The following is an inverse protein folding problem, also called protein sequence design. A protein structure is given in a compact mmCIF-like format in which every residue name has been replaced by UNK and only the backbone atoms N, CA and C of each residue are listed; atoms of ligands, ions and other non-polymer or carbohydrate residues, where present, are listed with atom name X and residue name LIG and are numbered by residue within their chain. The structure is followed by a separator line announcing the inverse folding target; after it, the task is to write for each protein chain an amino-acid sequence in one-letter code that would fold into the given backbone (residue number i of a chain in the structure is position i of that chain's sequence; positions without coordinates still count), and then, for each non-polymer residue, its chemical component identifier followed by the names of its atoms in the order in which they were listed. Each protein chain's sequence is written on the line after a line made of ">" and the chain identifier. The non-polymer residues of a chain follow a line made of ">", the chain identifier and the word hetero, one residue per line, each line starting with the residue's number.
data_IF_771225367111
#
_entry.id   IF_771225367111
#
_cell.length_a   1.000
_cell.length_b   1.000
_cell.length_c   1.000
_cell.angle_alpha   90.00
_cell.angle_beta   90.00
_cell.angle_gamma   90.00
#
_symmetry.space_group_name_H-M   'P 1'
#
loop_
_entity.id
_entity.type
_entity.pdbx_description
1 polymer ?
#
# COMPACT_ATOMS: atom_id res chain seq x y z
N UNK A 1 5.33 -4.03 37.68
CA UNK A 1 5.35 -3.30 36.21
C UNK A 1 4.56 -4.06 35.59
N UNK A 2 3.01 -3.89 34.62
CA UNK A 2 2.69 -4.99 33.83
C UNK A 2 3.49 -5.03 32.59
N UNK A 3 3.75 -6.24 31.71
CA UNK A 3 4.44 -6.76 30.96
C UNK A 3 4.00 -5.92 30.11
N UNK A 4 4.66 -5.19 28.56
CA UNK A 4 3.56 -4.58 27.89
C UNK A 4 3.96 -5.24 26.92
N UNK A 5 2.91 -5.38 26.25
CA UNK A 5 2.28 -6.24 24.75
C UNK A 5 3.55 -5.91 23.35
N UNK A 6 3.99 -6.87 23.71
CA UNK A 6 5.18 -6.71 22.14
C UNK A 6 4.37 -6.05 21.14
N UNK A 7 5.45 -5.30 20.03
CA UNK A 7 4.93 -5.05 19.12
C UNK A 7 4.83 -6.32 17.63
N UNK A 8 3.81 -6.44 16.90
CA UNK A 8 4.39 -6.85 15.94
C UNK A 8 4.42 -5.82 14.58
N UNK A 9 5.19 -5.84 14.00
CA UNK A 9 5.64 -5.67 12.20
C UNK A 9 4.70 -6.59 11.08
N UNK A 10 3.62 -6.22 10.51
CA UNK A 10 3.00 -6.73 9.60
C UNK A 10 3.64 -5.81 8.13
N UNK A 11 4.63 -6.79 7.61
CA UNK A 11 5.38 -5.81 6.08
C UNK A 11 3.99 -6.83 4.79
N UNK A 12 3.35 -6.09 4.52
CA UNK A 12 2.17 -6.57 3.35
C UNK A 12 2.86 -6.32 2.07
N UNK A 13 3.02 -7.39 1.52
CA UNK A 13 3.82 -7.45 0.11
C UNK A 13 2.82 -6.68 -1.37
N UNK A 14 2.90 -6.59 -2.05
CA UNK A 14 2.54 -5.96 -3.24
C UNK A 14 1.03 -6.84 -3.53
N UNK A 15 0.84 -7.87 -3.50
CA UNK A 15 -0.54 -8.49 -3.84
C UNK A 15 -1.61 -8.51 -2.56
N UNK A 16 -1.15 -7.69 -1.75
CA UNK A 16 -1.56 -6.92 -0.14
C UNK A 16 -2.87 -6.09 -0.99
N UNK A 17 -1.77 -4.96 -2.53
CA UNK A 17 -3.25 -4.37 -2.87
C UNK A 17 -3.07 -4.29 -4.34
N UNK A 18 -2.12 -5.21 -4.92
CA UNK A 18 -2.81 -5.93 -6.16
C UNK A 18 -2.50 -6.97 -6.65
N UNK A 19 -3.16 -7.91 -6.80
CA UNK A 19 -2.96 -9.33 -7.06
C UNK A 19 -2.55 -9.85 -8.50
N UNK A 20 -1.70 -10.62 -8.72
CA UNK A 20 -1.44 -11.35 -9.64
C UNK A 20 -2.72 -11.59 -11.35
N UNK A 21 -2.77 -10.52 -12.22
CA UNK A 21 -3.42 -10.91 -13.30
C UNK A 21 -4.77 -9.34 -12.79
N UNK A 22 -4.39 -8.83 -12.10
CA UNK A 22 -5.76 -7.63 -12.04
C UNK A 22 -4.78 -6.27 -12.73
N UNK A 23 -5.67 -5.68 -13.22
CA UNK A 23 -5.68 -4.80 -14.61
C UNK A 23 -4.78 -3.49 -13.54
N UNK A 24 -5.21 -3.57 -12.02
CA UNK A 24 -4.46 -2.41 -11.46
C UNK A 24 -5.64 -0.96 -11.09
N UNK A 25 -7.21 -1.47 -11.33
CA UNK A 25 -8.44 -0.60 -11.38
C UNK A 25 -8.36 -0.08 -9.86
N UNK A 26 -9.01 0.96 -9.51
CA UNK A 26 -9.08 1.35 -8.33
C UNK A 26 -10.10 0.54 -7.30
N UNK A 27 -11.26 -0.11 -8.03
CA UNK A 27 -11.79 -1.32 -7.09
C UNK A 27 -11.48 -2.51 -6.84
N UNK A 28 -10.34 -2.72 -7.65
CA UNK A 28 -9.74 -4.03 -7.89
C UNK A 28 -8.52 -3.85 -6.47
N UNK A 29 -8.17 -2.68 -6.44
CA UNK A 29 -6.95 -2.03 -5.51
C UNK A 29 -7.48 -2.01 -3.92
N UNK A 30 -9.19 -1.65 -4.14
CA UNK A 30 -9.63 -1.40 -2.88
C UNK A 30 -9.93 -2.23 -2.20
N UNK A 31 -10.91 -3.73 -3.19
CA UNK A 31 -11.00 -4.45 -2.50
C UNK A 31 -10.09 -5.85 -1.67
N UNK A 32 -9.08 -5.37 -2.24
CA UNK A 32 -8.00 -6.23 -2.05
C UNK A 32 -7.39 -5.64 -0.55
N UNK A 33 -7.66 -3.97 -0.37
CA UNK A 33 -6.75 -3.79 0.96
C UNK A 33 -7.84 -3.95 1.91
N UNK A 34 -9.37 -4.28 1.66
CA UNK A 34 -10.31 -4.06 2.31
C UNK A 34 -9.92 -5.50 3.00
N UNK A 35 -9.77 -6.78 2.10
CA UNK A 35 -9.67 -7.71 2.40
C UNK A 35 -8.63 -8.00 3.41
N UNK A 36 -7.46 -7.15 2.93
CA UNK A 36 -6.43 -7.36 3.66
C UNK A 36 -6.49 -6.94 5.50
N UNK A 37 -7.16 -5.34 4.94
CA UNK A 37 -7.68 -4.55 6.99
C UNK A 37 -8.30 -5.49 7.78
N UNK A 38 -9.59 -6.10 7.03
CA UNK A 38 -10.49 -7.27 8.01
C UNK A 38 -9.58 -8.45 8.63
N UNK A 39 -8.52 -8.67 7.94
CA UNK A 39 -7.85 -9.91 8.76
C UNK A 39 -6.84 -8.80 9.75
N UNK A 40 -6.42 -7.80 8.87
CA UNK A 40 -5.61 -7.34 10.50
C UNK A 40 -6.40 -6.82 11.67
N UNK A 41 -7.33 -6.40 11.05
CA UNK A 41 -8.77 -6.25 12.30
C UNK A 41 -8.22 -7.34 13.18
N UNK A 42 -8.73 -8.87 12.88
CA UNK A 42 -8.79 -9.89 13.67
C UNK A 42 -7.63 -10.09 14.46
N UNK A 43 -6.32 -9.63 14.26
CA UNK A 43 -5.49 -9.54 14.98
C UNK A 43 -5.23 -8.92 15.95
N UNK A 44 -5.74 -7.49 15.72
CA UNK A 44 -6.10 -6.31 16.23
C UNK A 44 -7.24 -6.41 17.98
N UNK A 45 -7.87 -7.47 17.50
CA UNK A 45 -8.84 -7.95 18.51
C UNK A 45 -8.51 -8.93 19.18
N UNK A 46 -7.42 -9.57 19.11
CA UNK A 46 -6.72 -10.68 19.83
C UNK A 46 -5.95 -9.86 20.44
N UNK A 47 -5.83 -8.56 20.73
CA UNK A 47 -4.77 -8.08 21.56
C UNK A 47 -3.61 -7.86 21.04
N UNK A 48 -3.19 -8.02 19.78
CA UNK A 48 -1.85 -7.77 19.06
C UNK A 48 -1.66 -5.85 18.59
N UNK A 49 -0.49 -5.52 19.03
CA UNK A 49 0.08 -4.06 18.89
C UNK A 49 0.66 -3.94 17.50
N UNK A 50 -0.12 -3.55 16.30
CA UNK A 50 0.87 -4.14 14.87
C UNK A 50 1.12 -2.67 14.30
N UNK A 51 2.33 -2.96 13.91
CA UNK A 51 2.73 -1.64 13.42
C UNK A 51 2.85 -2.15 11.49
N UNK A 52 2.28 -1.70 10.69
CA UNK A 52 1.83 -1.70 9.22
C UNK A 52 3.03 -1.34 8.71
N UNK A 53 3.53 -1.91 7.36
CA UNK A 53 4.47 -1.27 6.37
C UNK A 53 4.01 -1.83 5.32
N UNK A 54 3.95 -1.69 3.97
CA UNK A 54 3.78 -2.37 3.02
C UNK A 54 4.74 -2.00 1.11
N UNK A 55 4.87 -2.82 0.48
CA UNK A 55 5.40 -2.42 -0.80
C UNK A 55 4.53 -1.68 -1.23
N UNK A 56 5.24 -1.00 -2.87
CA UNK A 56 4.40 0.20 -3.34
C UNK A 56 4.87 -0.19 -4.92
N UNK A 57 5.03 -1.55 -5.46
CA UNK A 57 5.91 -1.36 -6.81
C UNK A 57 5.06 -1.19 -8.62
N UNK A 58 3.73 -2.09 -7.66
CA UNK A 58 2.95 -1.56 -8.66
C UNK A 58 2.62 -0.22 -8.96
N UNK A 59 2.49 0.30 -7.64
CA UNK A 59 1.45 1.66 -7.85
C UNK A 59 2.63 2.58 -8.10
N UNK A 60 3.79 2.40 -7.75
CA UNK A 60 5.06 3.57 -8.31
C UNK A 60 5.27 3.56 -9.70
N UNK A 61 4.79 2.12 -10.31
CA UNK A 61 5.12 1.92 -11.53
C UNK A 61 4.03 2.79 -12.26
N UNK A 62 3.14 2.83 -11.95
CA UNK A 62 2.05 3.13 -12.39
C UNK A 62 1.52 4.66 -12.56
N UNK A 63 2.22 5.19 -11.50
CA UNK A 63 2.50 6.38 -10.73
C UNK A 63 3.87 7.33 -12.06
N UNK A 64 4.43 6.75 -12.61
CA UNK A 64 5.64 6.81 -13.01
C UNK A 64 5.04 7.25 -14.56
N UNK A 65 4.60 5.72 -15.26
CA UNK A 65 3.77 5.77 -16.32
C UNK A 65 2.58 7.12 -16.32
N UNK A 66 2.17 7.12 -15.67
CA UNK A 66 1.40 8.51 -15.54
C UNK A 66 2.17 10.16 -16.16
N UNK A 67 3.25 9.85 -15.05
CA UNK A 67 3.70 11.20 -15.18
C UNK A 67 4.38 11.68 -16.84
N UNK A 68 5.19 10.31 -17.20
CA UNK A 68 5.48 9.92 -18.32
C UNK A 68 4.77 10.60 -19.73
N UNK A 69 3.58 9.93 -19.76
CA UNK A 69 2.96 10.17 -20.34
C UNK A 69 2.05 11.62 -20.70
N UNK A 70 1.64 12.70 -19.51
CA UNK A 70 1.51 13.39 -18.79
C UNK A 70 2.67 14.60 -18.95
N UNK A 71 3.97 14.43 -19.24
CA UNK A 71 4.71 15.49 -19.26
C UNK A 71 4.95 16.44 -20.63
N UNK A 72 4.13 16.69 -21.25
CA UNK A 72 3.61 17.81 -22.16
C UNK A 72 2.73 18.51 -21.35
N UNK A 73 2.24 18.57 -20.71
CA UNK A 73 0.95 18.73 -19.72
C UNK A 73 1.44 19.90 -18.42
N UNK A 74 2.15 18.70 -18.11
CA UNK A 74 2.44 18.75 -16.31
C UNK A 74 4.00 18.19 -16.42
N UNK A 75 4.87 19.06 -15.72
CA UNK A 75 6.18 18.59 -15.30
C UNK A 75 6.21 17.48 -14.57
N UNK A 76 6.69 16.31 -15.02
CA UNK A 76 6.95 14.98 -14.37
C UNK A 76 7.82 14.95 -13.19
N UNK A 77 7.28 14.20 -11.84
CA UNK A 77 7.74 13.90 -10.90
C UNK A 77 9.16 13.21 -10.85
N UNK A 78 9.90 13.28 -10.08
CA UNK A 78 11.32 12.39 -9.81
C UNK A 78 10.72 11.07 -9.15
N UNK A 79 11.15 9.77 -9.09
CA UNK A 79 10.91 8.75 -8.64
C UNK A 79 10.76 8.80 -7.22
N UNK A 80 11.67 9.59 -6.55
CA UNK A 80 11.43 9.97 -4.98
C UNK A 80 10.26 10.26 -4.85
N UNK A 81 9.74 11.35 -5.19
CA UNK A 81 7.94 12.30 -5.47
C UNK A 81 7.08 10.97 -5.50
N UNK A 82 7.17 10.26 -6.40
CA UNK A 82 6.32 9.39 -6.88
C UNK A 82 6.01 8.69 -6.07
N UNK A 83 7.20 7.93 -5.23
CA UNK A 83 6.96 7.17 -3.69
C UNK A 83 6.70 7.51 -3.49
N UNK A 84 6.63 9.37 -2.68
CA UNK A 84 5.63 9.83 -1.52
C UNK A 84 4.10 9.79 -2.10
N UNK A 85 3.66 10.12 -3.18
CA UNK A 85 2.69 10.17 -3.90
C UNK A 85 1.49 9.05 -3.20
N UNK A 86 2.34 7.42 -3.79
CA UNK A 86 1.70 6.22 -3.25
C UNK A 86 2.00 5.69 -2.21
N UNK A 87 2.40 7.03 -1.14
CA UNK A 87 2.18 6.31 0.22
C UNK A 87 0.86 7.00 0.93
N UNK A 88 0.61 8.46 0.30
CA UNK A 88 -0.96 9.13 0.82
C UNK A 88 -1.90 9.03 0.42
N UNK A 89 -2.01 8.21 -1.04
CA UNK A 89 -3.26 7.90 -1.90
C UNK A 89 -3.25 6.23 -2.10
#
# INVERSE_FOLDING_TARGET
>A
MPRQTPITVLALGGNAILQRKQQGTFDEQYENVRSTATQIATLVDQGLRVVIVHGNGPQIGATVIRHEMGRTKVPPLPLHACGAETQGF
#
